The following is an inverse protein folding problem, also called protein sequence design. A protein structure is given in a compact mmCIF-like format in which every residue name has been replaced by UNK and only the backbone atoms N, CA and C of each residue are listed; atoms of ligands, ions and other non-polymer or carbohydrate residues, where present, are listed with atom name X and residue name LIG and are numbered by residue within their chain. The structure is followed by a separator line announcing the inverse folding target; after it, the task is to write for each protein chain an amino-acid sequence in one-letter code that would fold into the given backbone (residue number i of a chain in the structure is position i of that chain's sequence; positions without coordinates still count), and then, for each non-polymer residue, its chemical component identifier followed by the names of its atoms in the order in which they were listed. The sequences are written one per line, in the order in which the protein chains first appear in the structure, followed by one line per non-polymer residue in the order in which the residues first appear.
data_IF_506817708777
#
_entry.id   IF_506817708777
#
_cell.length_a   1.000
_cell.length_b   1.000
_cell.length_c   1.000
_cell.angle_alpha   90.00
_cell.angle_beta   90.00
_cell.angle_gamma   90.00
#
_symmetry.space_group_name_H-M   'P 1'
#
loop_
_entity.id
_entity.type
_entity.pdbx_description
1 polymer ?
#
# COMPACT_ATOMS: atom_id res chain seq x y z
N UNK A 1 10.85 -1.46 -7.25
CA UNK A 1 10.21 -2.44 -6.81
C UNK A 1 9.57 -2.05 -5.82
N UNK A 2 8.32 -2.50 -5.75
CA UNK A 2 7.69 -2.62 -4.91
C UNK A 2 6.21 -3.80 -5.05
N UNK A 3 5.75 -4.25 -3.80
CA UNK A 3 4.45 -4.50 -3.82
C UNK A 3 4.90 -6.89 -3.82
N UNK A 4 6.25 -6.67 -3.26
CA UNK A 4 6.85 -8.37 -4.12
C UNK A 4 6.21 -9.08 -2.38
N UNK A 5 6.12 -8.61 -1.16
CA UNK A 5 5.89 -8.95 -0.12
C UNK A 5 4.50 -9.60 -0.18
N UNK A 6 3.07 -8.23 -0.56
CA UNK A 6 2.02 -8.78 -0.54
C UNK A 6 1.80 -9.72 -1.92
N UNK A 7 2.56 -9.91 -2.88
CA UNK A 7 2.23 -11.33 -4.03
C UNK A 7 2.22 -12.29 -3.59
N UNK A 8 3.90 -12.43 -2.56
CA UNK A 8 3.88 -13.82 -2.01
C UNK A 8 2.95 -13.79 -0.54
N UNK A 9 2.55 -13.18 -0.32
CA UNK A 9 1.17 -13.40 0.96
C UNK A 9 -0.04 -14.27 0.16
N UNK A 10 -0.44 -13.10 -1.14
CA UNK A 10 -1.61 -13.19 -1.92
C UNK A 10 -1.46 -14.68 -1.74
N UNK A 11 -0.07 -14.92 -2.79
CA UNK A 11 -0.18 -16.66 -3.80
C UNK A 11 0.09 -17.37 -2.65
N UNK A 12 0.92 -17.49 -1.26
CA UNK A 12 0.45 -18.35 -0.02
C UNK A 12 -0.53 -19.26 0.33
N UNK A 13 -1.46 -17.80 0.27
CA UNK A 13 -2.98 -18.21 1.24
C UNK A 13 -4.07 -17.97 0.18
N UNK A 14 -3.78 -18.17 -1.31
CA UNK A 14 -4.75 -18.42 -2.16
C UNK A 14 -5.57 -19.74 -2.35
N UNK A 15 -6.17 -20.18 -2.13
CA UNK A 15 -7.29 -20.53 -2.24
C UNK A 15 -8.94 -20.52 -2.70
N UNK A 16 -9.67 -21.20 -3.18
CA UNK A 16 -10.98 -21.56 -2.72
C UNK A 16 -11.57 -22.18 -1.83
N UNK A 17 -12.67 -21.37 -1.32
CA UNK A 17 -13.60 -22.12 -0.24
C UNK A 17 -14.72 -23.07 -0.78
N UNK A 18 -15.07 -23.73 -0.27
CA UNK A 18 -16.39 -24.23 -0.67
C UNK A 18 -17.68 -23.06 -1.02
N UNK A 19 -18.13 -22.18 -0.72
CA UNK A 19 -18.72 -21.27 -0.82
C UNK A 19 -18.32 -20.26 -2.62
N UNK A 20 -17.15 -20.39 -2.57
CA UNK A 20 -16.36 -19.92 -3.75
C UNK A 20 -16.73 -20.66 -4.93
N UNK A 21 -16.64 -21.71 -4.76
CA UNK A 21 -16.76 -22.84 -5.87
C UNK A 21 -18.27 -23.11 -6.19
N UNK A 22 -19.09 -23.03 -4.75
CA UNK A 22 -20.24 -23.39 -5.47
C UNK A 22 -20.86 -21.78 -5.85
N UNK A 23 -20.75 -20.80 -5.53
CA UNK A 23 -21.21 -19.67 -5.93
C UNK A 23 -20.58 -19.71 -7.59
N UNK A 24 -19.47 -20.43 -8.12
CA UNK A 24 -18.99 -20.50 -9.56
C UNK A 24 -19.52 -21.84 -10.02
N UNK A 25 -20.23 -22.57 -9.80
CA UNK A 25 -21.09 -23.64 -10.02
C UNK A 25 -22.37 -22.82 -10.44
N UNK A 26 -22.98 -21.98 -9.67
CA UNK A 26 -24.42 -21.40 -9.63
C UNK A 26 -24.50 -20.60 -11.00
N UNK A 27 -22.80 -19.86 -11.31
CA UNK A 27 -22.91 -18.99 -12.86
C UNK A 27 -23.77 -19.90 -13.91
N UNK A 28 -23.09 -21.69 -13.96
CA UNK A 28 -23.50 -22.18 -14.89
C UNK A 28 -22.39 -22.35 -16.07
N UNK A 29 -21.06 -21.51 -16.06
CA UNK A 29 -20.70 -21.00 -17.22
C UNK A 29 -18.89 -22.17 -16.96
N UNK A 30 -18.82 -23.35 -15.63
CA UNK A 30 -17.77 -23.87 -15.73
C UNK A 30 -17.69 -25.33 -15.48
N UNK A 31 -17.08 -25.98 -16.28
CA UNK A 31 -17.28 -27.89 -16.12
C UNK A 31 -16.99 -28.46 -14.63
N UNK A 32 -17.51 -29.25 -13.97
CA UNK A 32 -17.65 -29.84 -12.40
C UNK A 32 -16.37 -30.15 -12.80
N UNK A 33 -15.61 -30.31 -13.42
CA UNK A 33 -13.92 -31.35 -13.43
C UNK A 33 -13.35 -29.69 -12.93
N UNK A 34 -13.47 -28.29 -13.62
CA UNK A 34 -12.60 -27.39 -13.30
C UNK A 34 -13.05 -27.00 -12.10
N UNK A 35 -14.38 -26.94 -11.65
CA UNK A 35 -14.86 -26.58 -10.17
C UNK A 35 -14.24 -27.61 -9.22
N UNK A 36 -13.96 -28.92 -9.64
CA UNK A 36 -13.33 -29.79 -8.43
C UNK A 36 -11.68 -29.64 -8.46
N UNK A 37 -10.99 -29.01 -9.77
CA UNK A 37 -10.08 -28.49 -9.84
C UNK A 37 -9.40 -27.22 -8.88
N UNK A 38 -10.64 -26.67 -9.03
CA UNK A 38 -10.72 -25.31 -7.85
C UNK A 38 -10.33 -25.73 -6.41
N UNK A 39 -11.50 -26.40 -6.00
CA UNK A 39 -11.40 -26.72 -4.53
C UNK A 39 -10.60 -27.57 -4.12
N UNK A 40 -9.37 -28.20 -4.59
CA UNK A 40 -7.88 -28.71 -4.49
C UNK A 40 -6.94 -27.61 -4.51
N UNK A 41 -7.38 -26.33 -4.61
CA UNK A 41 -5.87 -25.53 -5.64
C UNK A 41 -4.94 -25.22 -4.71
N UNK A 42 -3.60 -25.19 -5.02
CA UNK A 42 -2.55 -24.85 -4.31
C UNK A 42 -1.35 -24.07 -5.57
N UNK A 43 -0.83 -23.53 -5.16
CA UNK A 43 -0.19 -22.92 -6.40
C UNK A 43 1.30 -23.57 -5.96
N UNK A 44 1.67 -24.71 -7.24
CA UNK A 44 2.72 -25.28 -6.70
C UNK A 44 4.12 -24.42 -7.33
N UNK A 45 3.99 -23.73 -8.23
CA UNK A 45 5.23 -23.05 -8.93
C UNK A 45 6.00 -22.31 -8.10
N UNK A 46 7.22 -22.13 -9.33
CA UNK A 46 8.00 -20.81 -9.06
C UNK A 46 8.00 -19.37 -9.10
N UNK A 47 8.43 -18.71 -8.02
CA UNK A 47 8.32 -17.35 -8.38
C UNK A 47 9.80 -16.92 -8.22
N UNK A 48 10.30 -15.64 -9.43
CA UNK A 48 12.01 -15.38 -9.39
C UNK A 48 11.31 -13.58 -9.46
N UNK A 49 11.81 -12.72 -8.70
CA UNK A 49 11.25 -11.38 -8.65
C UNK A 49 12.50 -10.36 -8.04
N UNK A 50 12.99 -9.37 -8.51
CA UNK A 50 13.50 -8.61 -8.12
C UNK A 50 13.62 -7.88 -6.90
N UNK A 51 14.21 -8.04 -5.78
CA UNK A 51 13.80 -7.91 -4.31
C UNK A 51 13.50 -6.08 -4.72
N UNK A 52 12.50 -6.05 -3.43
CA UNK A 52 11.79 -4.29 -3.28
C UNK A 52 13.10 -3.57 -2.68
N UNK A 53 12.64 -2.33 -3.42
CA UNK A 53 13.14 -1.43 -2.74
C UNK A 53 14.47 -1.04 -4.08
N UNK A 54 14.77 -2.14 -5.41
CA UNK A 54 15.38 -1.99 -6.03
C UNK A 54 15.23 -1.27 -7.30
N UNK A 55 15.61 0.01 -7.71
CA UNK A 55 15.28 0.64 -9.00
C UNK A 55 15.19 -0.60 -10.10
N UNK A 56 14.36 -0.11 -10.62
CA UNK A 56 13.80 -1.00 -12.07
C UNK A 56 13.62 -0.61 -13.16
N UNK A 57 13.75 -0.44 -14.43
CA UNK A 57 13.52 -0.28 -15.87
C UNK A 57 12.87 -0.88 -16.57
N UNK A 58 12.36 0.14 -17.51
CA UNK A 58 11.71 -0.40 -18.10
C UNK A 58 11.87 -1.40 -19.13
N UNK A 59 10.83 -2.84 -19.72
CA UNK A 59 11.43 -3.62 -20.13
C UNK A 59 12.10 -4.66 -19.36
N UNK A 60 12.94 -4.29 -18.41
CA UNK A 60 13.05 -5.82 -17.38
C UNK A 60 12.32 -6.41 -16.96
N UNK A 61 12.54 -7.61 -16.72
CA UNK A 61 11.42 -8.68 -16.24
C UNK A 61 11.47 -8.33 -14.78
N UNK A 62 10.61 -8.29 -14.04
CA UNK A 62 10.21 -7.64 -12.36
C UNK A 62 10.49 -9.16 -11.76
N UNK A 63 9.29 -9.72 -11.94
CA UNK A 63 8.75 -10.93 -11.62
C UNK A 63 8.48 -12.21 -12.85
N UNK A 64 9.13 -13.49 -12.60
CA UNK A 64 8.58 -14.35 -13.42
C UNK A 64 8.05 -15.62 -12.60
N UNK A 65 7.28 -16.09 -13.14
CA UNK A 65 6.46 -17.28 -12.65
C UNK A 65 6.75 -18.29 -13.71
N UNK A 66 7.29 -19.51 -12.97
CA UNK A 66 6.66 -20.82 -13.72
C UNK A 66 6.11 -22.16 -13.01
N UNK A 67 5.34 -22.33 -13.60
CA UNK A 67 3.88 -23.13 -13.19
C UNK A 67 3.53 -23.73 -14.20
N UNK A 68 2.43 -24.63 -13.62
CA UNK A 68 1.19 -25.07 -14.58
C UNK A 68 0.47 -24.22 -15.06
N UNK A 69 -0.04 -24.12 -16.13
CA UNK A 69 -0.59 -22.80 -17.11
C UNK A 69 -1.88 -22.21 -16.26
N UNK A 70 -2.54 -23.27 -15.63
CA UNK A 70 -3.80 -22.89 -14.65
C UNK A 70 -3.76 -22.12 -13.99
N UNK A 71 -2.42 -22.42 -13.08
CA UNK A 71 -1.80 -21.65 -12.00
C UNK A 71 -1.60 -20.66 -12.35
N UNK A 72 -0.89 -20.44 -13.47
CA UNK A 72 0.04 -19.21 -13.75
C UNK A 72 -1.12 -18.14 -14.41
N UNK A 73 -1.97 -18.89 -14.77
CA UNK A 73 -3.10 -17.34 -15.66
C UNK A 73 -3.99 -17.15 -14.43
N UNK A 74 -4.26 -17.94 -13.17
CA UNK A 74 -5.17 -17.45 -11.72
C UNK A 74 -4.45 -16.44 -11.48
N UNK A 75 -3.28 -16.44 -11.15
CA UNK A 75 -2.23 -15.60 -10.19
C UNK A 75 -1.67 -14.17 -10.84
N UNK A 76 -1.86 -13.81 -12.60
CA UNK A 76 -1.37 -13.34 -13.27
C UNK A 76 -2.50 -12.23 -12.67
N UNK A 77 -3.23 -11.98 -12.87
CA UNK A 77 -4.30 -9.94 -12.58
C UNK A 77 -3.61 -9.70 -11.36
N UNK A 78 -3.91 -10.52 -10.20
CA UNK A 78 -3.57 -9.97 -8.81
C UNK A 78 -2.12 -9.10 -8.78
N UNK A 79 -0.89 -10.44 -9.61
CA UNK A 79 0.19 -9.91 -9.59
C UNK A 79 0.48 -8.68 -10.17
N UNK A 80 -0.07 -8.41 -11.03
CA UNK A 80 -0.11 -7.38 -11.94
C UNK A 80 -0.72 -6.25 -10.90
N UNK A 81 -2.10 -6.44 -10.25
CA UNK A 81 -2.58 -5.53 -9.62
C UNK A 81 -1.85 -4.87 -8.76
N UNK A 82 -1.32 -5.87 -7.77
CA UNK A 82 -0.58 -5.56 -6.88
C UNK A 82 0.74 -4.79 -7.40
N UNK A 83 1.96 -5.44 -8.12
CA UNK A 83 2.81 -4.49 -8.44
C UNK A 83 2.79 -3.77 -9.06
N UNK A 84 1.72 -3.16 -9.83
CA UNK A 84 1.45 -2.16 -10.81
C UNK A 84 1.17 -0.89 -9.80
N UNK A 85 0.11 -0.73 -8.92
CA UNK A 85 -0.24 -0.13 -7.77
C UNK A 85 1.26 0.63 -7.10
N UNK A 86 1.74 -0.49 -6.19
CA UNK A 86 2.77 0.04 -5.60
C UNK A 86 3.92 0.73 -5.97
N UNK A 87 4.14 -0.37 -7.07
CA UNK A 87 5.25 0.15 -8.21
C UNK A 87 4.97 1.73 -8.22
N UNK A 88 4.26 2.09 -8.83
CA UNK A 88 3.65 3.78 -9.23
C UNK A 88 3.99 4.75 -8.18
N UNK A 89 3.64 4.06 -6.69
CA UNK A 89 3.25 4.68 -5.75
C UNK A 89 4.46 5.30 -5.30
N UNK A 90 5.43 4.05 -5.51
CA UNK A 90 7.17 3.80 -4.92
C UNK A 90 7.63 4.96 -5.77
N UNK A 91 7.71 4.94 -6.90
CA UNK A 91 7.95 5.72 -8.36
C UNK A 91 7.98 6.62 -8.01
N UNK A 92 6.46 7.96 -7.49
CA UNK A 92 6.14 8.97 -7.39
C UNK A 92 6.91 9.14 -6.40
N UNK A 93 6.43 9.00 -4.95
CA UNK A 93 7.19 9.02 -3.51
C UNK A 93 9.01 9.06 -4.09
N UNK A 94 9.70 8.40 -4.49
CA UNK A 94 11.12 8.58 -5.11
C UNK A 94 11.68 9.91 -5.38
N UNK A 95 10.62 10.13 -6.09
CA UNK A 95 11.09 11.91 -7.29
C UNK A 95 10.24 12.56 -5.95
N UNK A 96 9.43 12.67 -5.36
CA UNK A 96 9.35 13.37 -4.23
C UNK A 96 10.51 13.79 -3.19
N UNK A 97 10.80 12.64 -2.99
CA UNK A 97 11.90 12.76 -1.97
C UNK A 97 13.40 13.02 -2.71
N UNK A 98 13.58 12.45 -3.77
CA UNK A 98 14.49 13.55 -4.35
C UNK A 98 14.87 14.67 -4.78
N UNK A 99 13.33 15.37 -5.00
CA UNK A 99 13.01 17.04 -4.85
C UNK A 99 13.51 17.27 -3.65
N UNK A 100 13.13 16.73 -2.73
CA UNK A 100 13.33 17.37 -1.58
C UNK A 100 14.37 17.64 -0.82
N UNK A 101 15.74 17.11 -1.55
CA UNK A 101 17.28 17.47 -1.18
C UNK A 101 17.91 16.69 0.20
N UNK A 102 17.11 16.07 1.07
CA UNK A 102 17.55 15.79 1.86
C UNK A 102 16.08 15.50 3.41
N UNK A 103 15.15 16.65 3.02
CA UNK A 103 14.19 16.94 3.63
C UNK A 103 13.28 15.88 3.94
N UNK A 104 12.81 15.35 5.23
CA UNK A 104 12.00 14.21 5.35
C UNK A 104 10.74 14.80 4.57
N UNK A 105 10.41 13.57 4.08
CA UNK A 105 8.78 13.58 3.56
C UNK A 105 8.03 12.42 3.87
N UNK A 106 6.67 13.41 4.54
CA UNK A 106 5.56 12.00 5.10
C UNK A 106 4.51 11.88 3.70
N UNK A 107 4.04 10.49 3.78
CA UNK A 107 2.42 9.92 2.89
C UNK A 107 1.55 10.77 3.53
N UNK A 108 0.75 11.52 2.82
CA UNK A 108 -0.47 11.85 3.91
C UNK A 108 -1.80 11.38 2.68
N UNK A 109 -1.57 10.91 1.52
CA UNK A 109 -2.12 10.54 0.66
C UNK A 109 -3.86 9.27 0.77
N UNK A 110 -3.62 8.64 2.48
CA UNK A 110 -5.11 7.69 2.51
C UNK A 110 -6.20 8.53 2.01
N UNK A 111 -6.80 10.11 2.35
CA UNK A 111 -8.12 10.04 1.73
C UNK A 111 -7.93 10.42 0.71
N UNK A 112 -7.40 10.29 -0.53
CA UNK A 112 -7.50 10.35 -1.83
C UNK A 112 -6.54 8.83 -2.74
N UNK A 113 -6.67 7.83 -2.04
CA UNK A 113 -6.15 6.69 -2.42
C UNK A 113 -7.63 6.27 -2.58
N UNK A 114 -7.67 5.13 -3.76
CA UNK A 114 -8.81 4.66 -4.31
C UNK A 114 -8.83 3.18 -3.64
N UNK A 115 -9.43 3.31 -2.41
CA UNK A 115 -10.03 2.03 -1.39
C UNK A 115 -9.30 2.16 -0.65
N UNK A 116 -9.71 1.41 0.90
CA UNK A 116 -8.66 1.04 1.67
C UNK A 116 -7.43 0.92 1.62
N UNK A 117 -7.33 -0.50 1.16
CA UNK A 117 -6.43 -1.34 0.88
C UNK A 117 -5.48 -0.42 -0.12
N UNK A 118 -6.04 0.05 -0.92
CA UNK A 118 -4.98 1.43 -2.27
C UNK A 118 -4.29 2.29 -0.89
N UNK A 119 -4.87 2.71 0.08
CA UNK A 119 -4.13 3.44 1.24
C UNK A 119 -3.34 2.94 1.82
N UNK A 120 -3.44 1.63 2.24
CA UNK A 120 -2.71 0.97 3.48
C UNK A 120 -1.09 0.47 2.53
N UNK A 121 -1.39 0.12 1.25
CA UNK A 121 -0.47 -0.68 0.31
C UNK A 121 0.27 0.74 -0.54
N UNK A 122 -0.15 1.39 -0.47
CA UNK A 122 0.16 2.97 -1.10
C UNK A 122 1.24 3.35 0.16
N UNK A 123 0.89 3.11 1.52
CA UNK A 123 1.57 4.02 2.54
C UNK A 123 3.19 3.12 2.50
N UNK A 124 2.65 2.12 2.66
CA UNK A 124 4.22 0.95 2.41
C UNK A 124 4.95 1.47 1.29
N UNK A 125 4.53 1.34 0.13
CA UNK A 125 4.72 1.68 -0.68
C UNK A 125 6.09 3.32 -1.46
N UNK A 126 5.18 4.17 -0.18
CA UNK A 126 5.94 5.46 -0.16
C UNK A 126 6.98 5.16 0.69
N UNK A 127 7.02 4.49 2.00
CA UNK A 127 8.30 4.22 2.55
C UNK A 127 9.08 3.64 2.12
N UNK A 128 8.84 2.36 1.23
CA UNK A 128 9.64 1.95 0.50
C UNK A 128 10.71 3.28 -0.55
N UNK A 129 9.94 4.21 -1.25
CA UNK A 129 10.08 4.92 -1.91
C UNK A 129 11.13 6.27 -1.70
N UNK A 130 10.98 6.33 -0.08
CA UNK A 130 12.22 6.73 0.97
C UNK A 130 11.09 7.99 1.68
N UNK A 131 9.56 7.57 1.86
CA UNK A 131 9.39 8.47 2.88
C UNK A 131 9.51 8.49 3.87
N UNK A 132 9.66 9.18 5.18
CA UNK A 132 9.82 8.94 6.45
C UNK A 132 9.37 8.43 7.30
N UNK A 133 7.66 8.45 6.47
CA UNK A 133 6.43 8.25 7.49
C UNK A 133 5.75 8.26 6.63
N UNK A 134 4.31 7.79 7.20
CA UNK A 134 3.13 8.07 6.84
C UNK A 134 1.57 8.30 8.30
N UNK A 135 0.42 8.62 7.79
CA UNK A 135 -0.60 9.19 9.31
C UNK A 135 -1.49 7.88 8.67
N UNK A 136 -1.39 6.66 8.33
CA UNK A 136 -2.08 5.95 8.01
C UNK A 136 -1.77 4.67 9.39
N UNK A 137 -2.03 4.78 10.46
CA UNK A 137 -1.86 4.22 11.89
C UNK A 137 -1.96 2.57 11.45
N UNK A 138 -2.90 1.96 9.98
CA UNK A 138 -2.93 0.68 10.24
C UNK A 138 -1.75 0.38 9.57
N UNK A 139 -0.98 0.52 8.83
CA UNK A 139 -0.06 0.52 8.18
C UNK A 139 1.44 0.90 9.18
N UNK A 140 1.78 1.01 10.09
CA UNK A 140 2.16 1.93 11.03
C UNK A 140 2.19 -0.24 11.45
N UNK A 141 0.81 -0.19 11.72
CA UNK A 141 1.20 -1.56 12.66
C UNK A 141 0.92 -2.66 12.11
N UNK A 142 0.99 -3.40 10.49
CA UNK A 142 1.23 -4.18 9.41
C UNK A 142 2.70 -4.13 9.43
N UNK A 143 3.08 -2.91 8.94
CA UNK A 143 4.55 -2.67 8.03
C UNK A 143 5.77 -2.18 8.80
N UNK A 144 5.33 -2.01 10.52
CA UNK A 144 6.16 -1.66 11.39
C UNK A 144 6.90 -0.43 10.27
N UNK A 145 6.27 0.73 9.96
CA UNK A 145 6.50 1.94 9.27
C UNK A 145 6.17 3.43 10.23
N UNK A 146 6.95 4.01 10.21
CA UNK A 146 6.89 5.30 11.07
C UNK A 146 5.84 5.91 10.78
N UNK A 147 4.55 6.22 11.86
CA UNK A 147 3.49 6.87 12.37
C UNK A 147 3.97 8.12 12.76
N UNK A 148 3.36 9.69 11.50
CA UNK A 148 3.74 10.53 11.33
C UNK A 148 2.11 11.21 11.44
N UNK A 149 1.93 12.12 12.14
CA UNK A 149 0.75 13.34 11.61
C UNK A 149 0.91 14.63 11.84
N UNK A 150 -0.26 15.36 11.78
CA UNK A 150 -0.65 16.49 11.90
C UNK A 150 -1.71 16.68 12.38
N UNK A 151 -1.96 17.65 13.16
CA UNK A 151 -3.82 17.88 13.33
C UNK A 151 -4.32 18.63 12.45
N UNK A 152 -5.63 18.10 12.26
CA UNK A 152 -6.81 19.14 11.25
C UNK A 152 -6.99 20.42 11.83
N UNK A 153 -7.33 21.28 10.68
CA UNK A 153 -7.83 22.60 10.48
C UNK A 153 -9.04 22.89 11.64
N UNK A 154 -9.80 21.58 10.79
CA UNK A 154 -10.82 21.36 11.80
C UNK A 154 -11.35 21.79 13.11
N UNK A 155 -9.78 20.64 13.70
CA UNK A 155 -9.72 20.80 15.33
C UNK A 155 -9.59 22.05 15.76
N UNK A 156 -8.69 23.32 15.08
CA UNK A 156 -8.16 24.73 15.77
C UNK A 156 -9.20 25.04 16.06
N UNK A 157 -10.17 25.20 14.33
CA UNK A 157 -11.73 26.08 14.28
C UNK A 157 -12.60 25.65 15.43
N UNK A 158 -12.23 24.97 16.65
CA UNK A 158 -12.94 24.47 17.60
C UNK A 158 -12.72 25.23 18.47
N UNK A 159 -11.59 25.72 18.47
CA UNK A 159 -10.99 27.05 19.62
C UNK A 159 -11.92 28.94 19.25
N UNK A 160 -11.91 29.39 20.12
CA UNK A 160 -12.68 30.55 20.14
C UNK A 160 -11.04 32.19 19.52
N UNK A 161 -9.69 30.86 19.38
CA UNK A 161 -8.85 31.90 18.66
C UNK A 161 -7.76 30.55 18.37
N UNK A 162 -6.72 31.22 17.72
CA UNK A 162 -5.17 29.73 17.48
C UNK A 162 -4.56 29.86 18.23
N UNK A 163 -4.37 30.85 19.23
CA UNK A 163 -3.37 30.69 20.27
C UNK A 163 -3.45 29.85 21.59
N UNK A 164 -4.77 29.98 22.02
CA UNK A 164 -5.65 28.64 22.72
C UNK A 164 -5.42 27.44 22.26
N UNK A 165 -5.52 27.28 21.00
CA UNK A 165 -5.77 25.60 20.06
C UNK A 165 -4.00 25.32 20.05
N UNK A 166 -3.19 26.09 19.88
CA UNK A 166 -2.00 25.95 19.78
C UNK A 166 -1.21 25.74 21.38
N UNK A 167 -1.50 26.25 22.44
CA UNK A 167 -1.17 26.08 23.52
C UNK A 167 -1.72 24.89 24.14
N UNK A 168 -3.20 24.73 23.89
CA UNK A 168 -3.67 23.30 24.09
C UNK A 168 -2.41 22.02 23.63
N UNK A 169 -2.49 22.28 22.51
CA UNK A 169 -2.06 20.95 21.48
C UNK A 169 -0.07 21.14 22.06
N UNK A 170 0.29 22.00 22.40
CA UNK A 170 1.75 22.26 22.97
C UNK A 170 1.83 21.48 24.57
N UNK A 171 0.57 21.74 25.32
CA UNK A 171 0.51 21.41 26.49
C UNK A 171 0.25 19.60 26.40
N UNK A 172 -0.04 19.21 25.52
CA UNK A 172 -0.09 17.93 25.39
C UNK A 172 1.23 16.99 24.48
N UNK A 173 1.57 17.49 24.19
CA UNK A 173 2.61 17.03 23.17
C UNK A 173 3.58 18.25 22.54
N UNK A 174 4.51 18.04 24.17
CA UNK A 174 5.45 19.15 24.05
C UNK A 174 6.37 19.11 23.44
N UNK A 175 6.63 17.60 23.17
CA UNK A 175 7.87 17.32 22.13
C UNK A 175 7.69 16.81 20.62
N UNK A 176 6.74 16.75 20.53
CA UNK A 176 6.02 16.72 19.11
C UNK A 176 5.53 17.93 18.56
N UNK A 177 5.43 19.13 19.18
CA UNK A 177 5.12 20.54 18.68
C UNK A 177 5.93 21.07 17.22
N UNK A 178 5.49 20.60 16.16
CA UNK A 178 6.12 20.98 15.28
C UNK A 178 5.67 22.26 14.57
N UNK A 179 6.22 23.17 13.60
CA UNK A 179 5.47 24.57 13.57
C UNK A 179 4.72 24.36 12.38
N UNK A 180 3.50 24.69 13.17
CA UNK A 180 2.22 24.83 12.06
C UNK A 180 2.14 25.84 10.83
N UNK A 181 2.92 27.01 11.54
CA UNK A 181 2.90 27.90 10.23
C UNK A 181 3.72 27.52 9.14
N UNK A 182 4.97 26.58 8.82
CA UNK A 182 5.74 26.57 8.49
C UNK A 182 4.46 25.41 6.84
N UNK A 183 3.67 25.06 7.32
CA UNK A 183 2.52 24.20 6.70
C UNK A 183 1.26 24.84 6.17
N UNK A 184 0.97 26.02 6.75
CA UNK A 184 -0.47 26.27 6.67
C UNK A 184 -0.18 27.29 5.29
N UNK A 185 0.74 27.53 5.18
CA UNK A 185 1.02 29.24 3.73
C UNK A 185 1.56 28.09 2.73
N UNK A 186 1.60 26.83 2.74
CA UNK A 186 1.66 26.15 1.93
C UNK A 186 0.53 25.15 1.35
N UNK A 187 -0.88 25.19 1.72
CA UNK A 187 -1.88 24.77 1.27
C UNK A 187 -3.44 25.41 1.20
N UNK A 188 -2.56 26.89 0.27
CA UNK A 188 -3.68 28.15 -0.21
C UNK A 188 -2.84 27.88 -1.27
#
# INVERSE_FOLDING_TARGET
MAGLDQVIDYIKNLNFSYEDVDYLRGLGLFSEDFLHYLSGFHFSGDIYAIPEGSVIFPREPLLKVVAPIMEAQLVETAILTILNHQCLIATKASRVVYAAQGDGIMEFGLRRAQGPDAGLYGARAAVIGGCVGTSNVLAGEMFDVPIMGTHAHSWIMTFKDEYTAFKEYARLYPDACTCLLYTSDAAD
#
